data_IF_282123511876
#
_entry.id   IF_282123511876
#
_cell.length_a   1.000
_cell.length_b   1.000
_cell.length_c   1.000
_cell.angle_alpha   90.00
_cell.angle_beta   90.00
_cell.angle_gamma   90.00
#
_symmetry.space_group_name_H-M   'P 1'
#
loop_
_entity.id
_entity.type
_entity.pdbx_description
1 polymer ?
#
# COMPACT_ATOMS: atom_id res chain seq x y z
N UNK A 1 11.93 -1.81 -16.46
CA UNK A 1 10.91 -1.28 -15.06
C UNK A 1 11.20 -0.29 -14.58
N UNK A 2 12.80 -0.13 -14.03
CA UNK A 2 13.38 1.20 -13.65
C UNK A 2 13.27 2.82 -14.22
N UNK A 3 12.89 2.21 -15.53
CA UNK A 3 13.00 3.75 -16.61
C UNK A 3 11.61 4.54 -16.53
N UNK A 4 10.76 3.52 -16.46
CA UNK A 4 9.15 3.81 -16.13
C UNK A 4 8.69 4.31 -14.90
N UNK A 5 9.14 4.09 -13.78
CA UNK A 5 9.36 4.53 -12.68
C UNK A 5 9.52 6.11 -12.33
N UNK A 6 10.93 6.44 -13.17
CA UNK A 6 11.05 7.83 -12.74
C UNK A 6 10.15 8.62 -13.96
N UNK A 7 9.68 8.30 -15.19
CA UNK A 7 8.96 8.82 -15.59
C UNK A 7 7.47 9.12 -15.00
N UNK A 8 7.09 8.07 -14.50
CA UNK A 8 5.36 8.14 -13.39
C UNK A 8 5.87 8.91 -12.12
N UNK A 9 6.99 9.60 -12.01
CA UNK A 9 7.43 10.46 -10.72
C UNK A 9 7.02 11.61 -10.84
N UNK A 10 6.88 12.23 -12.21
CA UNK A 10 6.52 13.92 -12.03
C UNK A 10 4.88 13.69 -13.11
N UNK A 11 4.61 12.71 -13.17
CA UNK A 11 2.51 12.58 -13.92
C UNK A 11 1.69 12.69 -12.90
N UNK A 12 0.66 13.10 -12.94
CA UNK A 12 -0.83 13.11 -12.44
C UNK A 12 -1.08 11.82 -12.64
N UNK A 13 -1.81 11.31 -11.59
CA UNK A 13 -3.21 10.15 -11.79
C UNK A 13 -3.30 10.03 -13.07
N UNK A 14 -3.68 10.49 -13.57
CA UNK A 14 -4.83 9.98 -14.85
C UNK A 14 -3.51 10.02 -15.95
N UNK A 15 -2.59 10.70 -16.00
CA UNK A 15 -1.38 10.58 -17.29
C UNK A 15 -0.48 9.00 -16.65
N UNK A 16 -0.53 8.48 -15.40
CA UNK A 16 0.12 7.78 -14.96
C UNK A 16 -0.86 6.60 -15.60
N UNK A 17 -1.94 6.26 -15.73
CA UNK A 17 -2.86 5.03 -15.71
C UNK A 17 -2.37 5.31 -17.00
N UNK A 18 -2.81 6.03 -17.93
CA UNK A 18 -2.40 5.92 -19.56
C UNK A 18 -1.65 5.36 -19.48
N UNK A 19 -0.21 5.87 -18.82
CA UNK A 19 1.38 5.62 -19.62
C UNK A 19 1.05 3.74 -19.45
N UNK A 20 0.54 3.54 -17.92
CA UNK A 20 0.66 2.25 -17.77
C UNK A 20 -0.22 1.21 -18.59
N UNK A 21 -1.57 1.25 -19.20
CA UNK A 21 -2.10 1.10 -20.06
C UNK A 21 -1.51 0.82 -21.34
N UNK A 22 -0.63 2.49 -22.08
CA UNK A 22 -0.04 1.84 -23.35
C UNK A 22 1.45 1.10 -23.12
N UNK A 23 2.22 0.84 -21.83
CA UNK A 23 3.12 0.40 -21.82
C UNK A 23 3.50 -0.69 -20.76
N UNK A 24 3.03 -0.96 -20.14
CA UNK A 24 3.08 -1.69 -18.71
C UNK A 24 2.05 -3.17 -19.02
N UNK A 25 0.61 -2.88 -19.64
CA UNK A 25 0.16 -3.93 -20.09
C UNK A 25 0.04 -4.73 -20.92
N UNK A 26 0.96 -3.91 -22.08
CA UNK A 26 1.13 -5.64 -23.08
C UNK A 26 2.10 -6.18 -22.91
N UNK A 27 3.14 -5.55 -21.41
CA UNK A 27 4.29 -6.53 -21.37
C UNK A 27 3.92 -7.07 -20.08
N UNK A 28 2.80 -6.84 -19.46
CA UNK A 28 2.15 -8.12 -18.60
C UNK A 28 1.48 -9.60 -19.24
N UNK A 29 0.66 -8.75 -20.74
CA UNK A 29 -0.24 -9.57 -20.78
C UNK A 29 1.02 -11.15 -21.82
N UNK A 30 1.90 -9.95 -22.17
CA UNK A 30 3.23 -11.30 -22.53
C UNK A 30 3.67 -11.89 -22.17
N UNK A 31 3.65 -11.54 -20.27
CA UNK A 31 4.39 -12.26 -19.47
C UNK A 31 3.08 -13.47 -19.09
N UNK A 32 1.67 -13.37 -19.41
CA UNK A 32 1.21 -13.73 -18.94
C UNK A 32 0.71 -15.13 -19.85
N UNK A 33 1.33 -14.76 -20.95
CA UNK A 33 1.42 -15.80 -21.73
C UNK A 33 2.04 -16.78 -21.71
N UNK A 34 3.49 -16.13 -21.93
CA UNK A 34 5.13 -16.61 -21.05
C UNK A 34 4.23 -18.19 -19.86
N UNK A 35 4.01 -17.19 -18.98
CA UNK A 35 3.66 -18.49 -17.75
C UNK A 35 3.08 -19.24 -18.54
N UNK A 36 1.65 -18.87 -18.86
CA UNK A 36 0.79 -20.29 -19.22
C UNK A 36 1.09 -21.30 -20.49
N UNK A 37 2.19 -21.04 -21.21
CA UNK A 37 2.67 -21.72 -21.89
C UNK A 37 3.45 -23.04 -20.79
N UNK A 38 4.49 -21.76 -20.19
CA UNK A 38 5.86 -22.87 -19.29
C UNK A 38 5.00 -23.56 -18.26
N UNK A 39 3.90 -23.24 -17.92
CA UNK A 39 2.99 -24.22 -16.92
C UNK A 39 2.37 -25.26 -16.99
N UNK A 40 2.68 -25.48 -18.67
CA UNK A 40 2.17 -26.66 -19.38
C UNK A 40 3.60 -27.79 -19.78
N UNK A 41 4.64 -27.03 -19.51
CA UNK A 41 5.85 -27.63 -19.66
C UNK A 41 6.81 -28.14 -18.57
N UNK A 42 6.56 -27.21 -17.36
CA UNK A 42 7.09 -27.60 -16.28
C UNK A 42 6.25 -29.05 -15.79
N UNK A 43 7.12 -29.84 -14.46
CA UNK A 43 6.35 -30.90 -13.68
C UNK A 43 6.02 -29.97 -12.48
N UNK A 44 3.93 -30.86 -12.31
CA UNK A 44 3.37 -30.33 -11.87
C UNK A 44 4.10 -30.07 -10.30
N UNK A 45 4.60 -30.38 -9.58
CA UNK A 45 5.30 -30.35 -8.25
C UNK A 45 6.62 -30.04 -7.70
N UNK A 46 7.30 -29.26 -9.20
CA UNK A 46 8.08 -28.37 -9.08
C UNK A 46 7.84 -26.85 -8.19
N UNK A 47 8.85 -26.35 -8.08
CA UNK A 47 9.33 -25.22 -7.21
C UNK A 47 8.70 -24.10 -8.23
N UNK A 48 9.28 -24.42 -9.43
CA UNK A 48 8.85 -23.33 -10.94
C UNK A 48 7.32 -23.41 -10.74
N UNK A 49 6.17 -24.84 -11.02
CA UNK A 49 5.10 -24.69 -10.98
C UNK A 49 4.72 -24.26 -9.79
N UNK A 50 4.91 -24.18 -8.83
CA UNK A 50 4.25 -23.37 -7.45
C UNK A 50 4.59 -21.84 -8.07
N UNK A 51 5.37 -21.13 -8.34
CA UNK A 51 5.74 -20.05 -8.85
C UNK A 51 4.73 -19.54 -9.80
N UNK A 52 4.91 -20.36 -10.29
CA UNK A 52 3.60 -20.08 -12.09
C UNK A 52 2.16 -19.98 -11.38
N UNK A 53 2.13 -21.07 -10.81
CA UNK A 53 0.49 -20.76 -10.05
C UNK A 53 0.05 -19.96 -9.04
N UNK A 54 1.19 -19.61 -8.33
CA UNK A 54 1.06 -19.02 -7.40
C UNK A 54 0.84 -17.34 -8.60
N UNK A 55 1.67 -16.97 -9.31
CA UNK A 55 1.49 -15.73 -9.82
C UNK A 55 0.19 -15.51 -10.57
N UNK A 56 -0.20 -16.63 -11.12
CA UNK A 56 -1.28 -16.95 -12.18
C UNK A 56 -2.28 -16.53 -11.23
N UNK A 57 -2.98 -17.25 -9.82
CA UNK A 57 -3.67 -17.14 -9.19
C UNK A 57 -4.11 -16.04 -8.56
N UNK A 58 -2.68 -14.94 -8.75
CA UNK A 58 -2.74 -13.32 -8.39
C UNK A 58 -3.04 -12.73 -9.66
N UNK A 59 -3.25 -12.94 -10.71
CA UNK A 59 -2.68 -12.46 -11.68
C UNK A 59 -4.13 -10.77 -11.79
N UNK A 60 -5.07 -10.83 -11.20
CA UNK A 60 -6.22 -10.24 -11.02
C UNK A 60 -5.30 -8.72 -10.45
N UNK A 61 -4.99 -8.95 -8.94
CA UNK A 61 -4.33 -8.21 -8.23
C UNK A 61 -3.14 -7.66 -8.51
N UNK A 62 -2.26 -8.13 -9.09
CA UNK A 62 -0.92 -8.07 -9.90
C UNK A 62 -1.50 -7.01 -10.96
N UNK A 63 -2.58 -6.48 -11.39
CA UNK A 63 -2.73 -5.73 -12.73
C UNK A 63 -3.92 -4.71 -12.14
N UNK A 64 -4.26 -4.72 -10.91
CA UNK A 64 -5.22 -3.97 -10.27
C UNK A 64 -4.19 -2.26 -10.36
N UNK A 65 -3.04 -2.12 -9.87
CA UNK A 65 -1.70 -0.81 -9.81
C UNK A 65 -2.41 -0.25 -11.55
N UNK A 66 -2.62 -0.53 -12.68
CA UNK A 66 -2.40 0.03 -14.27
C UNK A 66 -3.80 0.08 -14.46
N UNK A 67 -4.62 0.10 -13.84
CA UNK A 67 -6.28 1.07 -13.67
C UNK A 67 -6.16 2.22 -12.92
N UNK A 68 -5.78 2.20 -11.56
CA UNK A 68 -5.42 3.76 -11.19
C UNK A 68 -4.01 4.46 -10.65
N UNK A 69 -3.46 5.29 -11.14
CA UNK A 69 -2.45 6.03 -10.86
C UNK A 69 -1.82 6.39 -9.50
N UNK A 70 -2.81 6.47 -8.77
CA UNK A 70 -2.69 6.75 -7.00
C UNK A 70 -2.04 5.31 -6.53
N UNK A 71 -2.24 4.31 -7.12
CA UNK A 71 -1.83 3.21 -6.55
C UNK A 71 -0.12 2.71 -7.21
N UNK A 72 0.71 2.28 -5.98
CA UNK A 72 1.92 1.81 -6.37
C UNK A 72 2.10 0.51 -6.74
N UNK A 73 3.17 0.08 -7.52
CA UNK A 73 3.46 -1.03 -8.66
C UNK A 73 3.70 -2.40 -7.40
N UNK A 74 4.25 -1.75 -6.31
CA UNK A 74 4.81 -2.37 -5.44
C UNK A 74 4.69 -2.16 -3.87
N UNK A 75 4.71 -2.63 -2.79
CA UNK A 75 4.31 -2.80 -1.34
C UNK A 75 5.02 -2.08 -0.67
N UNK A 76 6.30 -0.83 -1.13
CA UNK A 76 6.98 -0.73 -0.51
C UNK A 76 6.48 0.52 0.32
N UNK A 77 5.70 1.21 0.38
CA UNK A 77 5.29 2.08 0.79
C UNK A 77 4.91 1.85 2.22
N UNK A 78 4.10 0.34 2.24
CA UNK A 78 3.40 -0.41 2.92
C UNK A 78 4.52 -1.11 4.20
N UNK A 79 5.70 -1.67 3.46
CA UNK A 79 6.56 -2.17 4.27
C UNK A 79 7.77 -0.97 4.88
N UNK A 80 7.93 0.00 4.91
CA UNK A 80 8.68 1.33 4.90
C UNK A 80 7.78 1.39 6.49
N UNK A 81 6.22 2.03 6.13
CA UNK A 81 5.41 2.03 7.65
C UNK A 81 5.23 1.15 8.41
N UNK A 82 5.50 -0.14 8.10
CA UNK A 82 5.61 -1.37 9.07
C UNK A 82 7.35 -1.60 9.61
N UNK A 83 8.11 -1.68 9.21
CA UNK A 83 9.47 -1.41 9.75
C UNK A 83 9.58 -0.57 10.84
N UNK A 84 8.85 0.42 11.24
CA UNK A 84 9.51 0.67 12.61
C UNK A 84 9.08 -0.15 13.73
N UNK A 85 7.98 -0.85 13.72
CA UNK A 85 7.33 -1.90 14.27
C UNK A 85 8.40 -3.48 14.94
N UNK A 86 8.57 -3.17 13.83
CA UNK A 86 9.80 -4.69 13.40
C UNK A 86 11.13 -4.58 14.35
N UNK A 87 11.26 -3.31 14.24
CA UNK A 87 12.92 -2.58 15.08
C UNK A 87 12.23 -2.17 15.83
N UNK A 88 11.14 -1.75 16.63
CA UNK A 88 10.41 -1.34 17.70
C UNK A 88 10.51 -2.49 18.91
N UNK A 89 9.95 -3.73 18.33
CA UNK A 89 9.36 -4.70 18.97
C UNK A 89 10.92 -5.35 20.05
N UNK A 90 12.21 -5.03 19.53
CA UNK A 90 13.00 -5.53 20.57
C UNK A 90 13.51 -4.41 21.57
N UNK A 91 13.07 -3.23 20.90
CA UNK A 91 13.02 -1.95 22.15
C UNK A 91 12.28 -1.83 23.18
N UNK A 92 11.07 -2.09 22.92
CA UNK A 92 9.82 -1.86 23.68
C UNK A 92 9.26 -3.12 24.51
N UNK A 93 10.16 -2.91 25.39
CA UNK A 93 10.31 -4.39 27.25
C UNK A 93 9.03 -4.29 27.95
N UNK A 94 7.96 -3.22 27.78
CA UNK A 94 7.00 -3.01 28.09
C UNK A 94 5.24 -2.97 27.45
N UNK A 95 5.73 -3.82 26.15
CA UNK A 95 4.45 -3.83 25.69
C UNK A 95 4.08 -5.29 26.39
N UNK A 96 3.37 -5.45 27.14
CA UNK A 96 2.76 -6.44 27.99
C UNK A 96 1.40 -7.15 28.04
N UNK A 97 0.80 -6.21 27.08
CA UNK A 97 -0.86 -6.61 27.12
C UNK A 97 -1.39 -6.17 25.66
N UNK A 98 -2.49 -6.84 25.44
CA UNK A 98 -2.70 -6.64 24.32
C UNK A 98 -3.80 -5.26 23.89
N UNK A 99 -4.20 -5.03 25.32
CA UNK A 99 -4.79 -3.26 25.27
C UNK A 99 -3.78 -2.10 25.12
N UNK A 100 -2.18 -2.27 25.21
CA UNK A 100 -1.04 -1.57 25.17
C UNK A 100 -0.83 -2.03 23.52
N UNK A 101 -0.98 -2.73 22.82
CA UNK A 101 -0.85 -3.16 21.64
C UNK A 101 -1.60 -2.75 20.40
N UNK A 102 -2.71 -2.67 21.28
CA UNK A 102 -4.34 -1.83 20.12
C UNK A 102 -3.76 -0.46 20.37
N UNK A 103 -3.80 0.27 21.68
CA UNK A 103 -3.36 1.32 21.77
C UNK A 103 -2.51 1.88 20.70
N UNK A 104 -1.27 1.51 20.82
CA UNK A 104 0.28 1.19 19.84
C UNK A 104 -0.58 1.07 18.31
N UNK A 105 -0.88 0.50 18.04
CA UNK A 105 -1.79 0.43 16.93
C UNK A 105 -2.78 1.68 15.92
N UNK A 106 -3.20 2.28 16.25
CA UNK A 106 -4.48 3.23 16.86
C UNK A 106 -3.47 4.54 16.88
N UNK A 107 -2.59 4.85 18.01
CA UNK A 107 -1.74 5.71 17.40
C UNK A 107 -0.40 6.31 16.68
N UNK A 108 0.01 4.84 16.08
CA UNK A 108 1.31 5.00 15.04
C UNK A 108 0.49 4.53 13.51
N UNK A 109 -1.19 4.05 13.45
CA UNK A 109 -1.88 4.52 12.09
C UNK A 109 -2.41 5.42 12.22
N UNK A 110 -2.85 6.66 12.92
CA UNK A 110 -3.07 8.01 13.09
C UNK A 110 -1.45 8.87 12.93
N UNK A 111 -0.45 8.18 13.31
CA UNK A 111 0.70 9.67 12.89
C UNK A 111 0.88 8.98 11.43
N UNK A 112 1.01 7.32 11.28
CA UNK A 112 1.24 7.48 9.56
C UNK A 112 0.11 8.07 8.89
N UNK A 113 -1.03 8.44 8.50
CA UNK A 113 -1.64 8.70 8.11
C UNK A 113 -0.93 10.31 8.02
N UNK A 114 -1.76 11.06 9.28
CA UNK A 114 -0.48 12.20 9.04
C UNK A 114 0.39 12.54 8.52
N UNK A 115 1.45 11.83 8.44
CA UNK A 115 2.51 11.88 7.62
C UNK A 115 2.23 11.82 5.91
N UNK A 116 1.86 10.58 5.59
CA UNK A 116 0.72 10.44 4.60
C UNK A 116 0.33 11.68 3.83
N UNK A 117 -0.59 12.26 4.67
CA UNK A 117 -0.69 14.17 4.34
C UNK A 117 0.12 14.64 4.30
N UNK A 118 1.32 14.83 4.63
CA UNK A 118 2.09 16.41 5.39
C UNK A 118 1.71 17.02 6.43
N UNK A 119 0.60 16.30 7.26
CA UNK A 119 -0.41 16.78 8.70
C UNK A 119 0.69 16.61 9.71
N UNK A 120 1.45 17.65 10.32
CA UNK A 120 2.19 17.57 11.77
C UNK A 120 0.90 17.00 12.73
N UNK A 121 1.21 15.61 12.99
CA UNK A 121 0.44 14.55 13.66
C UNK A 121 -0.16 15.28 14.88
N UNK A 122 0.65 16.07 16.29
CA UNK A 122 0.68 16.53 17.44
C UNK A 122 -0.51 17.36 16.89
N UNK A 123 0.03 18.91 15.93
CA UNK A 123 -1.01 19.66 15.76
C UNK A 123 -2.56 19.42 15.76
N UNK A 124 -2.79 18.20 14.72
CA UNK A 124 -4.19 17.84 14.31
C UNK A 124 -4.44 16.88 15.66
N UNK A 125 -3.99 16.13 16.19
CA UNK A 125 -4.51 15.31 17.58
C UNK A 125 -4.85 16.67 18.56
N UNK A 126 -4.18 17.35 18.96
CA UNK A 126 -4.98 18.74 19.48
C UNK A 126 -6.06 19.39 19.17
N UNK A 127 -6.28 19.88 17.97
CA UNK A 127 -7.07 20.49 17.46
C UNK A 127 -8.78 19.44 17.48
N UNK A 128 -8.43 18.50 17.04
CA UNK A 128 -9.27 16.97 16.67
C UNK A 128 -9.92 17.38 18.28
N UNK A 129 -9.17 16.66 19.67
CA UNK A 129 -9.40 16.46 20.86
C UNK A 129 -9.67 17.95 21.50
N UNK A 130 -9.63 19.02 20.91
CA UNK A 130 -10.54 20.45 21.30
C UNK A 130 -11.76 20.17 20.81
N UNK A 131 -11.98 19.95 19.52
CA UNK A 131 -13.20 19.80 19.26
C UNK A 131 -14.61 19.01 19.45
N UNK A 132 -13.68 18.12 19.38
CA UNK A 132 -14.51 16.67 19.64
C UNK A 132 -15.88 17.11 21.06
N UNK A 133 -15.24 17.22 21.85
CA UNK A 133 -16.61 16.97 23.24
C UNK A 133 -18.01 18.16 22.69
N UNK A 134 -17.08 18.92 21.82
CA UNK A 134 -18.26 20.36 20.79
C UNK A 134 -18.95 19.92 19.69
N UNK A 135 -18.54 18.85 18.95
CA UNK A 135 -19.22 18.48 18.00
C UNK A 135 -19.95 17.12 17.68
N UNK A 136 -20.92 17.42 17.31
CA UNK A 136 -21.94 16.03 17.21
C UNK A 136 -21.68 14.94 16.14
N UNK A 137 -21.85 13.93 16.27
CA UNK A 137 -21.88 12.80 16.01
C UNK A 137 -21.52 13.14 13.85
N UNK A 138 -23.01 13.48 13.69
CA UNK A 138 -23.24 13.92 12.31
C UNK A 138 -21.86 14.55 11.80
N UNK A 139 -21.53 15.45 12.50
CA UNK A 139 -19.97 16.36 12.25
C UNK A 139 -18.38 15.49 11.75
N UNK A 140 -18.33 14.74 12.92
CA UNK A 140 -17.19 14.06 12.68
C UNK A 140 -16.31 13.96 11.40
N UNK A 141 -17.16 13.41 9.68
CA UNK A 141 -16.30 13.80 8.90
C UNK A 141 -15.80 14.93 8.34
N UNK A 142 -16.16 16.09 9.45
CA UNK A 142 -15.41 17.56 8.98
C UNK A 142 -14.18 16.96 9.57
N UNK A 143 -13.42 16.48 10.87
CA UNK A 143 -12.16 15.62 10.87
C UNK A 143 -11.40 15.18 9.79
N UNK A 144 -12.20 14.59 9.10
CA UNK A 144 -10.95 14.07 7.92
C UNK A 144 -10.15 14.87 7.26
N UNK A 145 -9.10 14.95 7.15
CA UNK A 145 -7.73 15.55 6.37
C UNK A 145 -8.37 15.56 4.65
N UNK A 146 -9.81 16.58 4.57
CA UNK A 146 -9.61 16.65 2.81
C UNK A 146 -8.68 17.16 2.32
N UNK A 147 -8.20 16.01 0.67
CA UNK A 147 -7.56 16.52 -0.11
C UNK A 147 -8.81 16.83 -1.02
#
# INVERSE_FOLDING_TARGET
MFFLRLQEKLLDASARSELRQSKAVPCLQELKSWLEKQRAEVLPKSPMAEAINYTLNQWEALNIYTCDGNLAIDNNIAERAVKPFAIGRKNWLFFGSDQGGKSLAILSSFTATCQQFGINPWTYQRDTLTKLPATSAEQLHTFLPIK
#
